data_IF_111392675097
#
_entry.id   IF_111392675097
#
_cell.length_a   1.000
_cell.length_b   1.000
_cell.length_c   1.000
_cell.angle_alpha   90.00
_cell.angle_beta   90.00
_cell.angle_gamma   90.00
#
_symmetry.space_group_name_H-M   'P 1'
#
loop_
_entity.id
_entity.type
_entity.pdbx_description
1 polymer ?
#
# COMPACT_ATOMS: atom_id res chain seq x y z
N UNK A 1 7.08 45.97 25.40
CA UNK A 1 8.09 47.05 25.77
C UNK A 1 9.15 46.29 24.72
N UNK A 2 9.82 46.87 23.97
CA UNK A 2 11.10 47.16 23.35
C UNK A 2 10.68 45.82 22.07
N UNK A 3 10.77 46.37 20.83
CA UNK A 3 11.36 47.40 20.08
C UNK A 3 12.77 47.31 19.14
N UNK A 4 13.21 46.94 18.15
CA UNK A 4 14.03 48.09 17.27
C UNK A 4 15.37 46.29 16.83
N UNK A 5 15.06 46.18 15.28
CA UNK A 5 16.02 46.78 14.16
C UNK A 5 16.02 46.58 13.04
N UNK A 6 15.82 47.15 12.45
CA UNK A 6 15.43 47.02 10.77
C UNK A 6 17.21 47.78 10.61
N UNK A 7 18.03 47.13 9.28
CA UNK A 7 19.16 47.98 8.52
C UNK A 7 18.75 47.42 7.43
N UNK A 8 19.11 48.84 6.17
CA UNK A 8 18.59 48.77 4.78
C UNK A 8 19.78 48.93 4.10
N UNK A 9 20.15 48.86 2.82
CA UNK A 9 21.10 48.53 1.99
C UNK A 9 22.24 49.60 1.66
N UNK A 10 23.29 49.62 1.39
CA UNK A 10 24.30 50.66 0.41
C UNK A 10 24.96 49.57 -0.84
N UNK A 11 24.48 49.99 -2.46
CA UNK A 11 25.69 50.67 -3.08
C UNK A 11 26.77 49.61 -3.64
N UNK A 12 26.36 49.53 -4.91
CA UNK A 12 27.22 49.24 -6.29
C UNK A 12 28.50 49.94 -5.91
N UNK A 13 29.52 49.97 -6.71
CA UNK A 13 30.13 50.49 -7.95
C UNK A 13 30.10 49.67 -9.28
N UNK A 14 30.27 50.31 -10.32
CA UNK A 14 30.03 49.92 -11.92
C UNK A 14 31.83 50.09 -12.24
N UNK A 15 31.85 49.65 -13.23
CA UNK A 15 32.86 49.79 -14.39
C UNK A 15 34.06 48.88 -14.38
N UNK A 16 33.94 47.82 -15.20
CA UNK A 16 35.28 48.26 -16.18
C UNK A 16 35.43 47.46 -17.84
N UNK A 17 35.18 48.19 -18.33
CA UNK A 17 35.49 47.46 -20.10
C UNK A 17 36.80 46.09 -20.67
N UNK A 18 36.81 45.50 -20.82
CA UNK A 18 38.06 45.08 -21.97
C UNK A 18 37.89 43.63 -22.76
N UNK A 19 37.56 44.17 -23.93
CA UNK A 19 37.94 43.88 -25.12
C UNK A 19 38.42 42.10 -25.35
N UNK A 20 37.91 42.01 -26.41
CA UNK A 20 37.97 40.63 -27.26
C UNK A 20 39.44 40.32 -28.17
N UNK A 21 39.70 39.17 -28.01
CA UNK A 21 40.42 39.23 -29.29
C UNK A 21 39.96 37.72 -30.21
N UNK A 22 39.77 38.23 -31.27
CA UNK A 22 39.68 37.20 -32.53
C UNK A 22 40.97 36.67 -32.80
N UNK A 23 40.89 35.46 -32.88
CA UNK A 23 41.73 34.38 -34.45
C UNK A 23 41.56 33.31 -34.54
N UNK A 24 41.00 32.52 -35.93
CA UNK A 24 41.81 32.03 -37.18
C UNK A 24 41.60 30.15 -36.71
N UNK A 25 41.69 29.64 -36.97
CA UNK A 25 41.47 29.06 -38.53
C UNK A 25 41.09 27.92 -39.06
N UNK A 26 40.65 27.36 -39.74
CA UNK A 26 39.68 26.32 -40.46
C UNK A 26 40.73 25.34 -40.73
N UNK A 27 40.84 24.60 -41.04
CA UNK A 27 39.86 23.76 -42.46
C UNK A 27 38.63 22.92 -42.33
N UNK A 28 37.65 23.11 -43.31
CA UNK A 28 36.36 22.13 -43.78
C UNK A 28 37.03 20.86 -44.09
N UNK A 29 36.39 19.88 -44.38
CA UNK A 29 36.14 19.13 -45.84
C UNK A 29 34.56 18.99 -46.30
N UNK A 30 34.30 18.80 -46.73
CA UNK A 30 33.12 18.86 -47.53
C UNK A 30 32.52 17.41 -47.56
N UNK A 31 31.42 17.54 -47.52
CA UNK A 31 30.57 16.24 -48.03
C UNK A 31 29.15 16.64 -47.91
N UNK A 32 28.39 16.61 -48.84
CA UNK A 32 27.13 16.30 -49.40
C UNK A 32 26.09 16.05 -48.41
N UNK A 33 25.15 16.39 -48.12
CA UNK A 33 23.94 15.87 -47.91
C UNK A 33 23.01 16.86 -46.97
N UNK A 34 21.93 17.27 -47.58
CA UNK A 34 20.98 17.77 -46.88
C UNK A 34 20.56 17.79 -45.62
N UNK A 35 20.38 18.09 -44.68
CA UNK A 35 19.33 17.90 -43.48
C UNK A 35 17.83 17.04 -44.10
N UNK A 36 17.47 16.14 -43.89
CA UNK A 36 15.67 15.54 -44.01
C UNK A 36 15.31 15.87 -42.39
N UNK A 37 13.95 16.84 -43.48
CA UNK A 37 12.86 17.73 -42.54
C UNK A 37 12.04 16.06 -41.88
N UNK A 38 11.85 16.88 -40.32
CA UNK A 38 10.95 15.58 -39.05
C UNK A 38 9.67 14.80 -40.19
N UNK A 39 9.25 15.61 -41.29
CA UNK A 39 8.05 14.81 -41.62
C UNK A 39 8.37 13.95 -43.04
N UNK A 40 9.92 13.47 -43.22
CA UNK A 40 10.34 12.27 -43.80
C UNK A 40 10.93 11.19 -43.31
N UNK A 41 10.78 11.18 -41.68
CA UNK A 41 10.88 10.31 -40.92
C UNK A 41 9.62 9.87 -40.77
N UNK A 42 8.66 10.22 -40.73
CA UNK A 42 7.20 9.70 -40.23
C UNK A 42 6.78 8.55 -41.58
N UNK A 43 7.21 8.80 -42.70
CA UNK A 43 6.78 7.73 -44.03
C UNK A 43 8.03 6.44 -44.08
N UNK A 44 8.87 6.36 -43.43
CA UNK A 44 9.71 5.31 -43.91
C UNK A 44 9.41 3.99 -43.17
N UNK A 45 9.12 3.04 -44.08
CA UNK A 45 8.55 1.72 -43.77
C UNK A 45 9.81 1.08 -42.84
N UNK A 46 9.54 0.32 -41.54
CA UNK A 46 10.51 0.21 -40.65
C UNK A 46 11.43 -1.24 -41.04
N UNK A 47 10.58 -1.71 -42.42
CA UNK A 47 10.68 -3.32 -42.60
C UNK A 47 11.70 -2.95 -43.35
N UNK A 48 12.10 -1.96 -44.52
CA UNK A 48 13.56 -1.86 -45.58
C UNK A 48 15.11 -1.69 -44.21
N UNK A 49 14.91 -1.24 -42.86
CA UNK A 49 16.18 -0.85 -42.54
C UNK A 49 16.47 -1.88 -41.16
N UNK A 50 15.89 -2.78 -41.15
CA UNK A 50 16.47 -4.22 -40.37
C UNK A 50 17.02 -5.43 -40.65
N UNK A 51 16.18 -5.89 -42.44
CA UNK A 51 16.64 -6.97 -42.70
C UNK A 51 17.12 -6.82 -44.74
N UNK A 52 18.09 -6.66 -45.11
CA UNK A 52 18.67 -6.95 -46.48
C UNK A 52 17.87 -7.35 -47.35
N UNK A 53 17.73 -7.06 -48.16
CA UNK A 53 17.20 -7.81 -49.53
C UNK A 53 17.94 -9.38 -50.40
N UNK A 54 16.69 -10.25 -50.01
CA UNK A 54 16.73 -11.61 -50.20
C UNK A 54 16.15 -12.22 -51.51
N UNK A 55 16.71 -12.49 -52.28
CA UNK A 55 16.96 -12.93 -54.13
C UNK A 55 15.19 -13.57 -53.65
N UNK A 56 14.57 -14.03 -54.69
CA UNK A 56 13.62 -14.90 -55.17
C UNK A 56 14.39 -16.19 -55.98
N UNK A 57 14.02 -17.39 -55.67
CA UNK A 57 14.27 -18.23 -56.51
C UNK A 57 13.97 -19.53 -55.44
N UNK A 58 12.95 -20.28 -55.63
CA UNK A 58 12.68 -21.65 -55.93
C UNK A 58 11.45 -21.94 -55.10
N UNK A 59 10.87 -22.72 -55.60
CA UNK A 59 9.37 -23.38 -55.37
C UNK A 59 9.66 -24.96 -55.21
N UNK A 60 9.52 -25.27 -53.84
CA UNK A 60 8.90 -26.95 -53.70
C UNK A 60 7.64 -27.30 -53.60
N UNK A 61 7.16 -28.33 -54.14
CA UNK A 61 5.74 -28.77 -53.59
C UNK A 61 5.28 -28.98 -52.70
N UNK A 62 4.45 -29.38 -52.22
CA UNK A 62 3.86 -29.81 -51.13
C UNK A 62 3.07 -30.53 -50.53
N UNK A 63 3.51 -31.48 -49.66
CA UNK A 63 2.51 -32.86 -49.73
C UNK A 63 1.56 -32.61 -48.36
N UNK A 64 0.68 -33.29 -48.05
CA UNK A 64 -0.07 -32.70 -47.52
C UNK A 64 0.15 -33.45 -45.81
N UNK A 65 -0.28 -32.36 -44.89
CA UNK A 65 -0.03 -32.37 -43.53
C UNK A 65 -1.21 -33.20 -42.55
N UNK A 66 -1.22 -34.26 -42.33
CA UNK A 66 -2.23 -34.95 -40.99
C UNK A 66 -2.67 -33.86 -40.47
N UNK A 67 -3.40 -32.81 -40.25
CA UNK A 67 -4.65 -32.25 -38.88
C UNK A 67 -4.33 -33.02 -37.94
N UNK A 68 -3.61 -33.24 -36.69
CA UNK A 68 -3.81 -33.18 -35.31
C UNK A 68 -4.25 -32.48 -34.58
N UNK A 69 -5.43 -32.35 -34.17
CA UNK A 69 -6.12 -31.08 -33.61
C UNK A 69 -5.37 -30.80 -32.48
N UNK A 70 -4.61 -29.32 -32.37
CA UNK A 70 -4.13 -28.70 -31.10
C UNK A 70 -5.05 -28.64 -29.77
N UNK A 71 -4.04 -29.05 -29.06
CA UNK A 71 -5.29 -29.37 -27.65
C UNK A 71 -5.31 -27.76 -27.02
N UNK A 72 -7.07 -27.72 -27.14
CA UNK A 72 -7.61 -26.24 -26.68
C UNK A 72 -6.84 -25.84 -25.34
N UNK A 73 -6.46 -24.53 -25.03
CA UNK A 73 -6.01 -24.56 -23.24
C UNK A 73 -7.06 -24.57 -22.59
N UNK A 74 -6.81 -25.69 -21.31
CA UNK A 74 -8.07 -26.25 -20.54
C UNK A 74 -7.42 -24.59 -19.75
N UNK A 75 -8.27 -23.46 -18.92
CA UNK A 75 -8.39 -22.73 -17.46
C UNK A 75 -7.74 -23.25 -17.00
N UNK A 76 -6.69 -22.67 -16.58
CA UNK A 76 -5.67 -23.05 -15.42
C UNK A 76 -6.48 -22.93 -14.25
N UNK A 77 -6.56 -23.73 -12.83
CA UNK A 77 -7.37 -23.73 -12.24
C UNK A 77 -7.26 -22.45 -11.43
N UNK A 78 -7.75 -21.57 -10.81
CA UNK A 78 -7.29 -20.74 -9.99
C UNK A 78 -6.87 -21.04 -9.20
N UNK A 79 -5.74 -20.06 -8.37
CA UNK A 79 -5.03 -20.38 -7.45
C UNK A 79 -5.78 -20.28 -6.10
N UNK A 80 -6.54 -21.20 -5.25
CA UNK A 80 -7.07 -21.30 -4.29
C UNK A 80 -6.38 -20.70 -3.30
N UNK A 81 -6.91 -19.22 -2.51
CA UNK A 81 -5.64 -18.75 -1.72
C UNK A 81 -5.23 -19.62 -1.01
N UNK A 82 -3.90 -19.36 -0.67
CA UNK A 82 -2.75 -19.81 0.35
C UNK A 82 -3.64 -20.19 1.73
N UNK A 83 -3.85 -21.34 2.28
CA UNK A 83 -3.59 -21.56 3.78
C UNK A 83 -2.64 -20.49 4.37
N UNK A 84 -3.00 -19.47 5.17
CA UNK A 84 -1.94 -19.10 6.18
C UNK A 84 -2.22 -20.28 7.13
N UNK A 85 -0.73 -20.64 7.42
CA UNK A 85 -0.55 -21.57 8.63
C UNK A 85 -1.77 -21.47 9.88
N UNK A 86 -2.45 -22.51 10.11
CA UNK A 86 -3.70 -22.15 11.08
C UNK A 86 -3.06 -21.91 12.54
N UNK A 87 -1.79 -21.95 12.85
CA UNK A 87 -0.78 -21.70 13.77
C UNK A 87 -0.60 -20.50 13.96
N UNK A 88 -0.33 -19.60 13.20
CA UNK A 88 -0.07 -18.41 12.91
C UNK A 88 -1.11 -17.49 13.02
N UNK A 89 -2.36 -18.17 12.31
CA UNK A 89 -3.47 -17.04 12.54
C UNK A 89 -4.51 -17.32 14.15
N UNK A 90 -3.97 -18.19 15.00
CA UNK A 90 -4.08 -18.33 16.44
C UNK A 90 -3.85 -17.48 17.26
N UNK A 91 -2.44 -17.57 17.04
CA UNK A 91 -1.14 -16.63 17.31
C UNK A 91 -1.48 -14.87 17.92
N UNK A 92 -1.48 -14.85 16.07
CA UNK A 92 -2.18 -13.85 15.89
C UNK A 92 -3.14 -13.04 16.61
N UNK A 93 -4.54 -13.77 16.30
CA UNK A 93 -5.64 -13.32 16.98
C UNK A 93 -5.50 -13.28 18.83
N UNK A 94 -4.64 -14.27 19.23
CA UNK A 94 -4.61 -14.33 21.07
C UNK A 94 -3.98 -12.85 21.07
N UNK A 95 -3.12 -12.33 20.20
CA UNK A 95 -2.27 -10.69 20.25
C UNK A 95 -3.03 -9.87 20.30
N UNK A 96 -4.06 -10.09 18.92
CA UNK A 96 -5.03 -8.52 18.63
C UNK A 96 -6.00 -8.91 19.79
N UNK A 97 -6.70 -9.93 20.52
CA UNK A 97 -7.71 -10.07 21.84
C UNK A 97 -6.73 -9.30 22.77
N UNK A 98 -4.97 -9.57 23.06
CA UNK A 98 -4.58 -9.11 24.38
C UNK A 98 -4.46 -7.50 23.96
N UNK A 99 -4.22 -6.87 22.58
CA UNK A 99 -4.06 -5.51 22.67
C UNK A 99 -5.45 -4.72 22.67
N UNK A 100 -6.25 -5.25 22.50
CA UNK A 100 -7.73 -4.50 22.42
C UNK A 100 -8.31 -4.97 23.76
N UNK A 101 -7.76 -5.65 24.52
CA UNK A 101 -8.68 -6.12 25.91
C UNK A 101 -8.77 -5.09 26.61
N UNK A 102 -8.38 -3.70 26.67
CA UNK A 102 -8.34 -2.46 27.62
C UNK A 102 -10.52 -2.03 26.83
N UNK A 103 -9.90 -1.94 25.66
CA UNK A 103 -11.22 -1.63 25.05
C UNK A 103 -12.38 -2.65 25.28
N UNK A 104 -12.27 -3.98 24.93
CA UNK A 104 -13.27 -4.90 25.39
C UNK A 104 -13.82 -4.78 27.23
N UNK A 105 -12.64 -4.73 27.66
CA UNK A 105 -13.28 -4.53 28.89
C UNK A 105 -14.16 -3.56 29.39
N UNK A 106 -13.76 -2.60 28.67
CA UNK A 106 -14.60 -0.99 29.18
C UNK A 106 -16.58 -1.39 28.02
N UNK A 107 -16.31 -2.20 27.48
CA UNK A 107 -17.68 -2.28 26.70
C UNK A 107 -18.22 -3.59 27.51
N UNK A 108 -17.39 -4.16 27.49
CA UNK A 108 -17.89 -5.68 28.23
C UNK A 108 -18.85 -5.36 29.43
N UNK A 109 -17.99 -4.18 29.79
CA UNK A 109 -18.22 -4.17 31.62
C UNK A 109 -19.95 -2.91 31.21
N UNK A 110 -20.17 -2.52 30.45
CA UNK A 110 -20.98 -1.55 30.32
C UNK A 110 -22.61 -2.21 29.89
N UNK A 111 -22.28 -3.96 29.75
CA UNK A 111 -23.04 -4.74 29.57
C UNK A 111 -23.32 -6.10 30.81
N UNK A 112 -22.38 -5.85 31.79
CA UNK A 112 -22.30 -6.95 33.04
C UNK A 112 -23.23 -6.32 34.26
N UNK A 113 -24.70 -7.23 34.53
CA UNK A 113 -25.33 -7.23 35.20
C UNK A 113 -26.59 -5.60 34.96
N UNK A 114 -26.37 -5.01 33.84
CA UNK A 114 -27.46 -4.15 33.18
C UNK A 114 -28.94 -4.91 32.67
N UNK A 115 -30.02 -3.85 32.89
CA UNK A 115 -31.14 -4.19 32.36
C UNK A 115 -30.96 -3.69 31.22
N UNK A 116 -31.73 -3.89 30.04
CA UNK A 116 -31.53 -3.47 28.54
C UNK A 116 -32.75 -2.26 29.35
N UNK A 117 -32.06 -1.00 29.18
CA UNK A 117 -32.60 0.39 29.86
C UNK A 117 -31.92 1.41 29.34
N UNK A 118 -32.19 2.80 29.36
CA UNK A 118 -31.38 3.99 28.64
C UNK A 118 -29.84 3.87 29.61
N UNK A 119 -30.08 3.47 30.76
CA UNK A 119 -28.57 3.50 31.83
C UNK A 119 -27.59 2.57 30.81
N UNK A 120 -28.02 1.21 30.30
CA UNK A 120 -27.17 0.48 29.58
C UNK A 120 -26.43 1.07 28.09
N UNK A 121 -27.46 2.23 27.30
CA UNK A 121 -27.11 2.40 26.35
C UNK A 121 -26.09 3.81 26.56
N UNK A 122 -26.59 4.44 27.60
CA UNK A 122 -25.81 5.48 27.79
C UNK A 122 -24.38 5.25 28.02
N UNK A 123 -24.14 3.92 29.11
CA UNK A 123 -22.70 3.44 29.59
C UNK A 123 -22.19 2.62 28.12
N UNK A 124 -22.69 1.98 27.05
CA UNK A 124 -21.91 1.56 25.96
C UNK A 124 -21.37 2.70 25.01
N UNK A 125 -22.23 4.15 24.82
CA UNK A 125 -22.38 5.14 24.31
C UNK A 125 -20.81 5.38 24.72
N UNK A 126 -20.55 5.90 26.00
CA UNK A 126 -19.49 6.19 27.01
C UNK A 126 -18.56 5.33 26.80
N UNK A 127 -18.60 4.07 26.48
CA UNK A 127 -17.67 2.66 26.21
C UNK A 127 -16.66 3.21 24.68
N UNK A 128 -17.96 3.79 24.02
CA UNK A 128 -17.25 3.51 22.43
C UNK A 128 -16.92 4.56 21.98
N UNK A 129 -17.16 5.63 23.07
CA UNK A 129 -16.64 6.68 22.78
C UNK A 129 -15.00 6.78 23.06
N UNK A 130 -14.63 5.75 24.04
CA UNK A 130 -13.75 5.82 25.07
C UNK A 130 -12.85 4.64 24.07
N UNK A 131 -13.15 4.06 23.00
CA UNK A 131 -12.59 3.43 22.38
C UNK A 131 -12.01 3.96 20.83
N UNK A 132 -12.36 5.46 20.88
CA UNK A 132 -12.33 6.12 19.55
C UNK A 132 -13.03 5.60 18.42
N UNK A 133 -14.31 5.06 18.64
CA UNK A 133 -15.51 5.20 17.54
C UNK A 133 -15.74 5.90 16.85
N UNK A 134 -15.97 6.81 17.72
CA UNK A 134 -16.11 8.87 17.49
C UNK A 134 -17.56 8.55 17.35
N UNK A 135 -18.42 9.90 17.34
CA UNK A 135 -19.61 10.15 17.53
C UNK A 135 -20.25 9.59 16.36
N UNK A 136 -20.40 9.27 15.47
CA UNK A 136 -21.53 8.85 14.30
C UNK A 136 -21.62 7.68 14.40
N UNK A 137 -20.11 6.95 14.15
CA UNK A 137 -20.32 5.72 14.28
C UNK A 137 -20.89 4.72 15.65
N UNK A 138 -21.06 5.50 16.61
CA UNK A 138 -21.33 5.30 18.15
C UNK A 138 -22.39 5.26 17.89
N UNK A 139 -23.04 6.49 17.12
CA UNK A 139 -24.69 6.40 17.34
C UNK A 139 -25.20 5.61 16.30
N UNK A 140 -24.61 5.18 15.33
CA UNK A 140 -25.02 4.19 14.34
C UNK A 140 -25.14 2.81 14.96
N UNK A 141 -24.10 2.12 15.45
CA UNK A 141 -23.65 0.89 16.09
C UNK A 141 -25.17 0.78 17.50
N UNK A 142 -25.59 2.12 18.09
CA UNK A 142 -26.64 2.18 19.17
C UNK A 142 -27.94 2.10 18.39
N UNK A 143 -28.06 2.87 17.47
CA UNK A 143 -29.61 3.31 17.02
C UNK A 143 -29.56 1.31 15.80
N UNK A 144 -28.58 0.67 15.50
CA UNK A 144 -28.48 -0.74 14.93
C UNK A 144 -28.96 -2.04 15.82
N UNK A 145 -28.09 -1.64 17.26
CA UNK A 145 -28.14 -2.65 18.09
C UNK A 145 -29.70 -2.31 18.68
N UNK A 146 -30.40 -1.33 18.68
CA UNK A 146 -31.48 -0.80 19.34
C UNK A 146 -33.00 -1.16 18.75
N UNK A 147 -32.17 -1.63 17.60
CA UNK A 147 -33.54 -1.82 16.53
C UNK A 147 -33.30 -3.79 16.40
N UNK A 148 -32.19 -4.29 17.14
CA UNK A 148 -32.26 -5.82 16.33
C UNK A 148 -32.71 -6.24 18.09
N UNK A 149 -32.56 -5.31 19.21
CA UNK A 149 -32.98 -5.55 20.42
C UNK A 149 -34.45 -6.09 20.41
N UNK A 150 -35.29 -4.55 19.63
CA UNK A 150 -36.05 -4.75 19.87
C UNK A 150 -37.14 -5.65 18.98
N UNK A 151 -36.42 -5.69 17.60
CA UNK A 151 -37.03 -6.84 16.78
C UNK A 151 -37.23 -8.13 16.98
N UNK A 152 -35.95 -8.57 18.42
CA UNK A 152 -35.53 -10.04 18.39
C UNK A 152 -36.27 -10.58 19.86
N UNK A 153 -36.91 -9.49 20.58
CA UNK A 153 -37.20 -9.09 21.77
C UNK A 153 -36.46 -9.61 23.06
N UNK A 154 -35.16 -9.55 23.24
CA UNK A 154 -34.11 -9.45 24.23
C UNK A 154 -34.15 -9.02 25.29
N UNK A 155 -33.91 -10.02 26.05
CA UNK A 155 -33.77 -9.91 27.57
C UNK A 155 -32.61 -10.16 28.11
N UNK A 156 -31.79 -10.41 27.80
CA UNK A 156 -30.49 -10.85 28.24
C UNK A 156 -29.32 -10.64 27.94
N UNK A 157 -28.67 -9.94 28.67
CA UNK A 157 -27.37 -8.99 28.44
C UNK A 157 -26.14 -9.60 27.68
N UNK A 158 -26.17 -11.36 28.29
CA UNK A 158 -25.35 -11.99 27.09
C UNK A 158 -25.56 -11.92 25.57
N UNK A 159 -27.00 -12.19 25.79
CA UNK A 159 -27.16 -11.86 23.70
C UNK A 159 -27.06 -10.75 23.09
N UNK A 160 -27.22 -9.32 24.26
CA UNK A 160 -26.92 -8.13 23.61
C UNK A 160 -25.77 -8.14 23.03
N UNK A 161 -24.77 -8.48 24.14
CA UNK A 161 -22.95 -8.49 23.88
C UNK A 161 -23.21 -9.29 22.34
N UNK A 162 -23.59 -10.62 21.71
CA UNK A 162 -23.44 -10.72 20.48
C UNK A 162 -23.49 -9.87 19.29
N UNK A 163 -25.02 -9.73 19.90
CA UNK A 163 -25.69 -8.59 18.73
C UNK A 163 -24.85 -7.36 18.73
N UNK A 164 -24.16 -6.94 19.59
CA UNK A 164 -22.93 -5.68 19.61
C UNK A 164 -22.20 -6.69 18.51
N UNK A 165 -21.46 -7.29 18.49
CA UNK A 165 -20.92 -8.09 18.03
C UNK A 165 -21.19 -8.06 16.29
N UNK A 166 -22.36 -8.64 16.22
CA UNK A 166 -22.91 -8.35 14.87
C UNK A 166 -23.14 -7.37 14.40
N UNK A 167 -23.64 -6.44 14.70
CA UNK A 167 -23.77 -4.87 14.07
C UNK A 167 -22.24 -4.35 14.16
N UNK A 168 -21.36 -4.69 14.98
CA UNK A 168 -19.87 -4.33 14.34
C UNK A 168 -19.55 -5.04 13.36
N UNK A 169 -19.55 -6.28 13.28
CA UNK A 169 -18.92 -6.83 12.33
C UNK A 169 -19.49 -6.77 10.30
N UNK A 170 -21.58 -5.97 10.68
CA UNK A 170 -21.53 -5.87 9.71
C UNK A 170 -21.42 -4.42 8.91
N UNK A 171 -21.39 -3.64 10.07
CA UNK A 171 -20.42 -2.24 9.92
C UNK A 171 -19.07 -2.66 9.19
N UNK A 172 -18.50 -3.26 9.81
CA UNK A 172 -17.14 -3.69 9.51
C UNK A 172 -16.93 -4.13 8.03
N UNK A 173 -18.05 -5.31 7.68
CA UNK A 173 -17.91 -6.19 6.33
C UNK A 173 -17.40 -5.36 4.77
N UNK A 174 -17.50 -4.28 4.90
CA UNK A 174 -17.25 -3.75 3.36
C UNK A 174 -16.21 -3.30 3.25
N UNK A 175 -15.50 -3.31 4.19
CA UNK A 175 -14.37 -3.20 4.24
C UNK A 175 -12.96 -4.53 4.05
N UNK A 176 -13.75 -5.48 4.34
CA UNK A 176 -12.52 -6.80 4.11
C UNK A 176 -13.08 -7.25 2.87
N UNK A 177 -12.14 -7.46 2.45
CA UNK A 177 -11.74 -7.76 0.89
C UNK A 177 -10.37 -8.21 0.61
N UNK A 178 -9.96 -9.26 -0.37
CA UNK A 178 -8.72 -9.65 -0.44
C UNK A 178 -7.84 -8.37 -0.90
N UNK A 179 -6.30 -8.42 -1.05
CA UNK A 179 -5.47 -7.64 -2.07
C UNK A 179 -5.56 -8.88 -3.03
N UNK A 180 -6.02 -8.39 -4.35
CA UNK A 180 -6.04 -9.06 -5.75
C UNK A 180 -4.62 -9.11 -6.47
N UNK A 181 -3.50 -9.59 -6.53
CA UNK A 181 -1.85 -9.59 -7.53
C UNK A 181 -2.46 -10.25 -8.80
N UNK A 182 -1.73 -10.07 -9.49
CA UNK A 182 -1.48 -11.14 -11.07
C UNK A 182 -2.53 -9.99 -12.16
N UNK A 183 -3.47 -9.95 -11.99
CA UNK A 183 -4.36 -8.63 -12.81
C UNK A 183 -3.20 -7.69 -13.78
N UNK A 184 -2.46 -7.53 -12.98
CA UNK A 184 -1.53 -6.78 -14.12
C UNK A 184 0.28 -6.82 -13.46
N UNK A 185 1.14 -6.96 -14.53
CA UNK A 185 2.53 -8.23 -14.14
C UNK A 185 3.82 -6.91 -14.51
N UNK A 186 4.12 -6.23 -13.37
CA UNK A 186 3.94 -6.52 -12.13
C UNK A 186 2.84 -5.81 -12.14
N UNK A 187 2.04 -5.92 -10.52
CA UNK A 187 1.11 -5.04 -10.13
C UNK A 187 2.44 -4.49 -8.97
N UNK A 188 1.87 -3.12 -9.75
CA UNK A 188 2.71 -1.98 -9.14
C UNK A 188 2.21 -1.00 -7.77
N UNK A 189 2.39 -1.42 -6.28
CA UNK A 189 2.05 -0.89 -4.74
C UNK A 189 2.95 -0.13 -4.69
N UNK A 190 1.99 1.14 -4.15
CA UNK A 190 2.71 2.30 -3.60
C UNK A 190 1.97 2.23 -1.80
N UNK A 191 3.19 2.20 -1.35
CA UNK A 191 2.83 2.18 0.39
C UNK A 191 3.14 3.67 0.70
N UNK A 192 2.02 4.30 1.47
CA UNK A 192 2.21 5.91 1.90
C UNK A 192 1.75 5.53 3.56
N UNK A 193 2.01 6.97 3.84
CA UNK A 193 1.56 7.28 5.24
C UNK A 193 2.44 8.02 6.34
N UNK A 194 2.14 8.46 7.48
CA UNK A 194 2.92 9.04 8.45
C UNK A 194 4.02 8.44 8.88
N UNK A 195 5.01 9.23 9.48
CA UNK A 195 5.78 8.83 10.26
C UNK A 195 5.59 7.96 10.84
N UNK A 196 6.46 7.12 11.73
CA UNK A 196 5.65 6.23 12.62
C UNK A 196 5.30 5.11 12.31
N UNK A 197 4.10 5.18 11.11
CA UNK A 197 2.81 4.49 11.58
C UNK A 197 3.06 3.14 10.92
N UNK A 198 4.95 2.65 10.55
CA UNK A 198 5.35 1.42 10.11
C UNK A 198 5.30 0.86 8.98
N UNK A 199 5.48 1.70 7.59
CA UNK A 199 5.18 1.79 6.05
C UNK A 199 6.41 0.38 5.87
N UNK A 200 7.82 0.81 6.21
CA UNK A 200 9.07 0.01 6.34
C UNK A 200 8.47 -1.81 6.66
N UNK A 201 7.99 -1.68 7.67
CA UNK A 201 7.87 -3.03 8.43
C UNK A 201 6.52 -3.36 7.75
N UNK A 202 5.99 -2.82 7.18
CA UNK A 202 4.61 -3.18 6.90
C UNK A 202 5.17 -3.91 5.32
N UNK A 203 5.81 -2.83 4.70
CA UNK A 203 6.30 -3.53 3.42
C UNK A 203 7.39 -4.98 3.40
N UNK A 204 7.91 -4.81 4.38
CA UNK A 204 9.09 -5.97 4.64
C UNK A 204 7.75 -7.60 4.75
N UNK A 205 6.73 -7.12 5.74
CA UNK A 205 5.97 -8.00 5.50
C UNK A 205 5.04 -8.11 4.90
N UNK A 206 4.65 -8.03 4.14
CA UNK A 206 4.13 -7.80 2.83
C UNK A 206 4.54 -8.76 1.77
N UNK A 207 6.29 -8.03 1.24
CA UNK A 207 6.58 -8.81 0.92
C UNK A 207 7.01 -11.05 1.23
N UNK A 208 6.70 -10.61 2.29
CA UNK A 208 6.94 -12.35 2.87
C UNK A 208 5.47 -12.65 2.63
N UNK A 209 4.82 -12.50 3.09
CA UNK A 209 3.12 -12.66 2.49
C UNK A 209 3.45 -13.53 1.28
N UNK A 210 3.37 -11.92 0.02
CA UNK A 210 3.96 -12.14 -1.47
C UNK A 210 4.35 -13.66 -1.85
N UNK A 211 5.39 -13.33 -1.10
CA UNK A 211 6.74 -14.87 -1.43
C UNK A 211 6.02 -16.17 -0.96
N UNK A 212 5.70 -16.29 -0.01
CA UNK A 212 4.90 -17.63 0.79
C UNK A 212 3.64 -17.80 -0.11
N UNK A 213 2.90 -16.71 -1.32
CA UNK A 213 2.46 -16.98 -2.24
C UNK A 213 3.30 -16.92 -4.00
N UNK A 214 4.14 -17.53 -3.55
CA UNK A 214 5.10 -18.27 -4.86
C UNK A 214 5.57 -16.69 -5.70
N UNK A 215 5.17 -15.46 -5.21
CA UNK A 215 5.73 -14.52 -6.03
C UNK A 215 6.95 -13.55 -5.61
N UNK A 216 7.23 -13.44 -7.05
CA UNK A 216 8.69 -12.49 -6.95
C UNK A 216 8.65 -11.45 -7.05
N UNK A 217 9.33 -10.52 -5.64
CA UNK A 217 9.37 -9.11 -5.43
C UNK A 217 10.48 -8.08 -5.57
N UNK A 218 9.89 -6.67 -6.02
CA UNK A 218 11.01 -5.93 -6.17
C UNK A 218 10.37 -4.44 -5.22
N UNK A 219 11.19 -4.58 -4.55
CA UNK A 219 11.57 -3.38 -3.56
C UNK A 219 11.85 -2.02 -3.94
N UNK A 220 10.96 -0.86 -3.80
CA UNK A 220 12.32 0.15 -4.08
C UNK A 220 11.67 0.97 -2.79
N UNK A 221 13.31 1.42 -2.94
CA UNK A 221 13.32 2.06 -1.52
C UNK A 221 13.20 3.76 -1.58
N UNK A 222 12.09 4.17 -1.57
CA UNK A 222 11.64 5.54 -2.64
C UNK A 222 12.01 6.44 -0.98
N UNK A 223 11.88 6.29 0.06
CA UNK A 223 12.32 6.75 1.47
C UNK A 223 14.01 7.57 1.58
N UNK A 224 14.30 8.21 0.53
CA UNK A 224 15.80 8.42 0.04
C UNK A 224 16.63 9.63 0.60
N UNK A 225 15.53 9.94 2.06
CA UNK A 225 15.84 11.04 3.04
C UNK A 225 16.25 10.54 4.03
N UNK A 226 16.08 9.37 4.73
CA UNK A 226 16.83 8.71 5.58
C UNK A 226 17.89 7.61 4.68
N UNK A 227 18.89 7.44 5.43
CA UNK A 227 19.96 6.58 5.31
C UNK A 227 19.83 5.37 6.01
N UNK A 228 19.59 5.07 7.10
CA UNK A 228 19.25 3.94 7.92
C UNK A 228 17.03 3.70 7.49
N UNK A 229 16.59 4.23 6.56
CA UNK A 229 15.27 3.67 5.86
C UNK A 229 15.82 2.51 5.17
N UNK A 230 16.60 2.84 4.10
CA UNK A 230 17.22 1.63 3.36
C UNK A 230 18.16 0.46 3.83
N UNK A 231 19.02 0.77 4.77
CA UNK A 231 19.54 -0.28 5.37
C UNK A 231 18.04 -1.15 6.19
N UNK A 232 17.19 -0.64 6.86
CA UNK A 232 16.01 -1.47 7.63
C UNK A 232 15.16 -1.69 6.51
N UNK A 233 15.02 -1.65 4.85
CA UNK A 233 14.37 -2.35 4.07
C UNK A 233 15.01 -3.18 3.72
N UNK A 234 16.24 -3.24 3.54
CA UNK A 234 17.69 -4.70 3.13
C UNK A 234 16.86 -5.43 4.50
N UNK A 235 17.24 -5.05 5.50
CA UNK A 235 17.18 -6.05 6.55
C UNK A 235 15.79 -6.75 6.72
N UNK A 236 14.53 -5.62 6.14
CA UNK A 236 13.42 -6.50 5.89
C UNK A 236 13.44 -7.57 5.07
N UNK A 237 13.61 -7.29 3.63
CA UNK A 237 13.98 -8.12 2.60
C UNK A 237 14.71 -9.43 3.02
N UNK A 238 15.90 -9.35 3.43
CA UNK A 238 17.03 -10.75 3.65
C UNK A 238 15.75 -11.47 4.77
N UNK A 239 15.05 -10.85 5.82
CA UNK A 239 14.47 -11.64 6.57
C UNK A 239 12.80 -11.89 6.02
N UNK A 240 12.55 -11.57 4.80
CA UNK A 240 11.11 -11.91 4.32
C UNK A 240 11.52 -13.15 3.57
N UNK A 241 12.94 -12.92 2.21
CA UNK A 241 12.84 -14.40 1.85
C UNK A 241 13.25 -15.67 2.57
N UNK A 242 12.69 -16.54 1.79
CA UNK A 242 12.82 -18.02 2.67
C UNK A 242 13.82 -18.52 3.19
N UNK A 243 13.65 -19.52 4.46
CA UNK A 243 14.69 -18.69 5.66
C UNK A 243 15.83 -17.90 6.23
N UNK A 244 15.37 -16.66 5.62
CA UNK A 244 15.88 -15.35 6.32
C UNK A 244 15.33 -15.19 7.86
N UNK A 245 13.79 -15.66 7.67
CA UNK A 245 13.29 -15.77 9.52
C UNK A 245 14.24 -16.74 10.17
N UNK A 246 14.44 -16.55 11.73
CA UNK A 246 15.07 -17.64 12.52
C UNK A 246 13.71 -18.90 12.95
N UNK A 247 12.88 -18.25 12.60
CA UNK A 247 11.48 -18.79 12.73
C UNK A 247 10.80 -19.80 11.44
N UNK A 248 11.69 -20.09 10.59
CA UNK A 248 11.35 -20.65 9.20
C UNK A 248 11.51 -21.97 9.50
N UNK A 249 10.47 -22.94 9.18
CA UNK A 249 11.35 -24.35 8.46
C UNK A 249 12.30 -24.60 7.88
N UNK A 250 13.39 -25.24 7.69
CA UNK A 250 14.36 -25.46 7.18
C UNK A 250 14.20 -24.87 5.12
N UNK A 251 15.04 -24.25 4.73
CA UNK A 251 14.81 -23.40 3.77
C UNK A 251 14.59 -24.64 2.92
N UNK A 252 13.60 -24.23 1.57
CA UNK A 252 13.48 -25.12 0.62
C UNK A 252 14.50 -24.82 -0.34
N UNK A 253 15.30 -26.14 -0.46
CA UNK A 253 16.54 -26.08 -1.52
C UNK A 253 16.85 -25.71 -2.76
N UNK A 254 15.62 -25.18 -3.51
CA UNK A 254 15.12 -24.55 -5.01
C UNK A 254 14.97 -23.29 -4.85
N UNK A 255 14.95 -22.39 -3.57
CA UNK A 255 14.25 -21.23 -3.36
C UNK A 255 15.02 -20.11 -3.83
N UNK A 256 15.48 -19.98 -5.58
CA UNK A 256 16.09 -18.81 -5.80
C UNK A 256 15.73 -17.75 -4.85
N UNK A 257 16.46 -16.58 -5.08
CA UNK A 257 16.36 -14.99 -4.60
C UNK A 257 14.67 -14.54 -4.89
N UNK A 258 13.91 -14.81 -4.03
CA UNK A 258 12.88 -13.77 -4.82
C UNK A 258 12.40 -12.33 -4.63
N UNK A 259 13.17 -11.81 -3.45
CA UNK A 259 13.27 -10.52 -3.16
C UNK A 259 14.24 -9.73 -3.66
N UNK A 260 13.92 -8.51 -4.33
CA UNK A 260 14.88 -7.69 -5.20
C UNK A 260 14.48 -6.38 -4.88
N UNK A 261 15.86 -5.08 -4.23
CA UNK A 261 15.92 -4.17 -4.46
C UNK A 261 16.38 -3.16 -5.09
N UNK A 262 15.51 -2.13 -5.51
CA UNK A 262 16.09 -0.94 -6.30
C UNK A 262 16.28 0.21 -5.15
N UNK A 263 17.18 0.74 -5.18
CA UNK A 263 17.41 1.97 -4.34
C UNK A 263 18.61 2.72 -4.54
N UNK A 264 18.23 4.03 -4.39
CA UNK A 264 19.76 5.43 -4.71
C UNK A 264 19.97 6.47 -3.50
N UNK A 265 20.93 5.81 -3.08
CA UNK A 265 21.38 7.23 -2.11
C UNK A 265 21.00 8.38 -2.24
N UNK A 266 20.86 9.37 -1.26
CA UNK A 266 20.18 10.81 -1.95
C UNK A 266 19.80 11.38 -3.59
N UNK A 267 19.15 10.10 -4.08
CA UNK A 267 18.37 9.70 -5.44
C UNK A 267 16.69 10.46 -4.87
N UNK A 268 16.25 11.13 -6.17
CA UNK A 268 14.63 11.24 -6.28
C UNK A 268 13.83 10.40 -5.87
N UNK A 269 12.93 10.09 -4.92
CA UNK A 269 12.12 9.68 -4.84
C UNK A 269 11.35 8.98 -5.91
N UNK A 270 10.75 9.67 -6.57
CA UNK A 270 10.12 9.96 -7.68
C UNK A 270 10.79 8.55 -8.78
N UNK A 271 12.65 9.26 -9.49
CA UNK A 271 13.19 8.63 -10.12
C UNK A 271 13.44 7.30 -9.73
N UNK A 272 13.78 6.54 -8.41
CA UNK A 272 14.18 5.61 -7.96
C UNK A 272 12.85 5.00 -7.98
N UNK A 273 11.72 5.28 -7.65
CA UNK A 273 10.36 4.36 -7.95
C UNK A 273 10.27 3.77 -9.57
N UNK A 274 10.36 5.27 -10.16
CA UNK A 274 10.07 4.99 -11.90
C UNK A 274 11.11 3.95 -12.21
N UNK A 275 12.89 3.75 -11.64
CA UNK A 275 13.41 2.52 -12.02
C UNK A 275 13.43 1.44 -11.60
N UNK A 276 12.39 1.44 -10.51
CA UNK A 276 12.10 0.25 -9.92
C UNK A 276 11.06 -0.87 -10.65
N UNK A 277 9.83 0.29 -11.28
CA UNK A 277 8.91 -0.69 -11.96
C UNK A 277 9.47 -0.57 -13.37
N UNK A 278 10.36 0.08 -14.06
CA UNK A 278 11.03 -0.45 -15.41
C UNK A 278 11.64 -1.86 -15.14
N UNK A 279 12.85 -1.25 -14.40
CA UNK A 279 13.17 -2.85 -13.24
C UNK A 279 12.36 -4.15 -13.12
N UNK A 280 11.62 -3.95 -12.20
CA UNK A 280 10.60 -5.00 -12.66
C UNK A 280 10.04 -5.28 -13.52
N UNK A 281 9.67 -4.86 -14.51
CA UNK A 281 9.07 -5.75 -15.42
C UNK A 281 10.39 -6.28 -16.77
N UNK A 282 11.30 -5.76 -16.48
CA UNK A 282 12.31 -6.43 -17.25
C UNK A 282 12.88 -7.59 -16.69
N UNK A 283 12.76 -7.13 -15.07
CA UNK A 283 13.24 -9.06 -14.52
C UNK A 283 11.76 -9.57 -14.46
N UNK A 284 11.19 -9.52 -14.63
CA UNK A 284 9.87 -10.15 -14.33
C UNK A 284 9.56 -10.69 -13.28
N UNK A 285 9.35 -9.31 -12.54
CA UNK A 285 8.61 -9.51 -10.95
C UNK A 285 7.33 -9.64 -11.33
N UNK A 286 6.69 -10.17 -10.68
CA UNK A 286 5.13 -10.04 -10.25
C UNK A 286 4.64 -9.03 -9.54
N UNK A 287 5.20 -8.45 -8.58
CA UNK A 287 4.95 -7.25 -8.21
C UNK A 287 6.55 -6.37 -7.17
N UNK A 288 5.93 -4.81 -7.78
CA UNK A 288 6.81 -3.71 -7.27
C UNK A 288 6.40 -2.85 -6.49
N UNK A 289 6.43 -2.91 -5.23
CA UNK A 289 6.51 -2.50 -3.60
C UNK A 289 7.10 -0.95 -3.66
N UNK A 290 6.83 0.16 -3.61
CA UNK A 290 7.34 1.48 -3.89
C UNK A 290 7.06 1.56 -1.99
N UNK A 291 8.40 2.05 -0.73
CA UNK A 291 8.23 2.31 0.43
C UNK A 291 8.68 3.89 0.45
N UNK A 292 7.49 4.55 0.60
CA UNK A 292 8.03 6.32 0.55
C UNK A 292 8.14 6.56 1.42
N UNK A 293 8.16 8.05 1.58
CA UNK A 293 8.99 8.51 2.69
C UNK A 293 7.77 9.14 3.76
N UNK A 294 7.91 9.34 5.00
CA UNK A 294 6.48 9.71 5.93
C UNK A 294 6.82 10.83 6.19
N UNK A 295 7.90 11.85 6.25
CA UNK A 295 8.45 13.04 6.64
C UNK A 295 7.06 14.24 6.74
N UNK A 296 6.69 14.73 7.86
CA UNK A 296 6.18 15.69 7.93
C UNK A 296 7.24 17.06 8.52
N UNK A 297 7.56 17.49 7.07
CA UNK A 297 7.98 18.96 6.95
C UNK A 297 6.84 20.36 7.16
N UNK A 298 5.65 19.59 6.32
CA UNK A 298 4.60 19.81 6.37
C UNK A 298 3.58 18.96 5.86
N UNK A 299 2.37 19.06 6.24
CA UNK A 299 1.22 18.00 5.45
C UNK A 299 0.95 17.70 3.84
N UNK A 300 1.66 19.66 3.19
CA UNK A 300 1.66 20.02 2.22
C UNK A 300 2.32 19.42 1.24
N UNK A 301 4.06 19.67 1.55
CA UNK A 301 4.96 19.10 0.73
C UNK A 301 4.64 17.37 0.69
N UNK A 302 4.69 17.04 2.09
CA UNK A 302 4.56 15.09 1.79
C UNK A 302 3.61 15.01 0.92
N UNK A 303 2.08 15.33 0.18
CA UNK A 303 1.21 15.38 -0.47
C UNK A 303 1.77 15.79 -1.95
N UNK A 304 2.34 16.82 -2.04
CA UNK A 304 3.51 17.00 -3.28
C UNK A 304 4.00 15.80 -3.67
N UNK A 305 5.25 15.69 -2.92
CA UNK A 305 6.09 14.76 -2.88
C UNK A 305 5.19 13.26 -3.50
N UNK A 306 4.00 13.05 -2.53
CA UNK A 306 3.72 11.76 -2.83
C UNK A 306 2.54 11.36 -4.53
N UNK A 307 2.48 12.59 -4.31
CA UNK A 307 1.36 13.01 -6.00
C UNK A 307 2.64 13.34 -7.16
N UNK A 308 3.92 12.97 -6.97
CA UNK A 308 4.85 13.38 -8.00
C UNK A 308 5.12 11.94 -8.22
N UNK A 309 5.38 11.42 -7.16
CA UNK A 309 5.82 9.17 -7.15
C UNK A 309 5.05 9.26 -7.69
N UNK A 310 3.40 9.03 -7.34
CA UNK A 310 2.53 8.61 -8.15
C UNK A 310 2.27 8.66 -10.20
N UNK A 311 2.54 9.91 -10.03
CA UNK A 311 2.50 10.55 -11.46
C UNK A 311 3.89 9.96 -12.23
N UNK A 312 4.63 9.91 -11.83
CA UNK A 312 6.08 9.45 -11.92
C UNK A 312 5.78 7.19 -12.27
N UNK A 313 5.34 6.54 -11.34
CA UNK A 313 4.90 5.20 -11.67
C UNK A 313 4.02 5.49 -12.74
N UNK A 314 2.79 6.17 -12.82
CA UNK A 314 1.72 5.99 -14.13
C UNK A 314 2.79 6.09 -15.41
N UNK A 315 4.03 7.52 -15.51
CA UNK A 315 4.71 7.14 -16.75
C UNK A 315 5.76 5.75 -16.84
N UNK A 316 5.75 4.74 -15.54
CA UNK A 316 7.28 4.34 -15.82
C UNK A 316 5.84 2.38 -16.02
N UNK A 317 4.58 2.53 -16.11
CA UNK A 317 3.51 1.98 -16.20
C UNK A 317 2.32 2.20 -16.49
N UNK A 318 1.68 2.39 -17.47
CA UNK A 318 0.50 2.84 -17.77
C UNK A 318 -0.80 2.45 -17.14
N UNK A 319 -1.57 2.95 -16.13
CA UNK A 319 -2.68 2.88 -14.89
C UNK A 319 -2.02 2.48 -14.13
N UNK A 320 -0.64 2.53 -13.88
CA UNK A 320 0.06 2.12 -12.52
C UNK A 320 -0.23 3.59 -11.58
N UNK A 321 0.37 3.52 -10.20
CA UNK A 321 0.08 2.15 -9.36
C UNK A 321 -1.21 1.78 -9.29
N UNK A 322 -1.54 0.53 -8.98
CA UNK A 322 -2.09 -0.39 -9.35
C UNK A 322 -3.14 -0.28 -7.60
N UNK A 323 -2.27 -0.21 -7.28
CA UNK A 323 -2.31 -0.10 -5.42
C UNK A 323 -1.66 0.84 -4.74
N UNK A 324 -2.71 1.97 -3.86
CA UNK A 324 -2.30 3.20 -2.94
C UNK A 324 -2.98 2.44 -1.88
N UNK A 325 -1.91 1.89 -1.05
CA UNK A 325 -1.94 1.21 0.60
C UNK A 325 -1.65 2.57 1.32
N UNK A 326 -2.50 3.06 1.95
CA UNK A 326 -1.97 3.88 3.51
C UNK A 326 -1.50 2.92 4.57
N UNK A 327 -1.02 2.84 5.53
CA UNK A 327 -0.56 2.04 6.43
C UNK A 327 -1.11 3.90 7.62
N UNK A 328 -1.44 2.95 8.51
CA UNK A 328 -2.23 3.37 9.68
C UNK A 328 -1.79 3.19 10.83
N UNK A 329 -1.21 3.86 11.97
CA UNK A 329 -1.27 3.62 13.32
C UNK A 329 -2.82 3.56 14.14
N UNK A 330 -3.18 2.12 14.47
CA UNK A 330 -4.22 2.08 15.00
C UNK A 330 -4.21 2.87 16.48
N UNK A 331 -3.02 3.25 17.33
CA UNK A 331 -3.00 4.18 18.58
C UNK A 331 -3.94 5.44 18.41
N UNK A 332 -3.76 5.99 17.10
CA UNK A 332 -3.98 7.42 16.52
C UNK A 332 -5.05 7.56 16.94
N UNK A 333 -6.46 6.85 16.83
CA UNK A 333 -7.90 7.08 17.52
C UNK A 333 -8.16 8.04 16.40
N UNK A 334 -9.27 9.04 16.20
CA UNK A 334 -9.95 9.56 15.29
C UNK A 334 -8.87 10.64 14.67
N UNK A 335 -7.59 10.95 14.89
CA UNK A 335 -6.52 10.96 13.92
C UNK A 335 -6.38 9.98 12.75
N UNK A 336 -6.48 8.75 13.07
CA UNK A 336 -6.58 8.33 11.82
C UNK A 336 -7.59 8.64 10.92
N UNK A 337 -8.83 8.78 11.19
CA UNK A 337 -9.70 8.84 10.63
C UNK A 337 -9.66 9.89 9.58
N UNK A 338 -8.87 11.09 9.88
CA UNK A 338 -8.49 12.27 9.51
C UNK A 338 -7.07 12.15 8.40
N UNK A 339 -5.99 11.35 9.04
CA UNK A 339 -5.00 10.60 7.76
C UNK A 339 -6.14 9.80 6.94
N UNK A 340 -6.55 8.91 7.06
CA UNK A 340 -6.93 8.32 5.52
C UNK A 340 -8.00 9.45 4.82
N UNK A 341 -8.87 10.26 5.49
CA UNK A 341 -9.55 11.25 4.40
C UNK A 341 -8.66 12.16 3.62
N UNK A 342 -7.59 13.07 4.57
CA UNK A 342 -6.47 13.30 3.85
C UNK A 342 -5.99 12.60 2.59
N UNK A 343 -5.24 11.35 2.88
CA UNK A 343 -4.41 10.97 1.89
C UNK A 343 -5.60 10.41 0.84
N UNK A 344 -6.72 9.90 0.86
CA UNK A 344 -7.44 9.35 0.13
C UNK A 344 -7.88 10.69 -1.08
N UNK A 345 -8.39 12.37 -0.57
CA UNK A 345 -8.57 13.15 -1.32
C UNK A 345 -7.04 13.57 -1.95
N UNK A 346 -6.10 13.14 -1.95
CA UNK A 346 -4.18 13.58 -2.43
C UNK A 346 -4.29 12.24 -3.27
N UNK A 347 -4.21 11.48 -3.23
CA UNK A 347 -4.01 10.02 -3.50
C UNK A 347 -4.91 9.08 -4.46
N UNK A 348 -6.23 8.89 -3.53
CA UNK A 348 -7.41 8.24 -3.98
C UNK A 348 -6.83 6.81 -3.54
N UNK A 349 -6.86 6.25 -2.58
CA UNK A 349 -6.46 5.27 -2.07
C UNK A 349 -6.95 3.96 -2.18
N UNK A 350 -6.44 3.00 -2.31
CA UNK A 350 -7.35 1.55 -2.93
C UNK A 350 -7.58 0.53 -1.41
N UNK A 351 -6.54 0.73 -1.08
CA UNK A 351 -6.78 -0.39 0.64
C UNK A 351 -6.04 0.65 2.02
N UNK A 352 -5.91 -0.14 2.85
CA UNK A 352 -5.58 -0.07 4.20
C UNK A 352 -4.67 -0.89 5.12
N UNK A 353 -3.75 -0.38 5.63
CA UNK A 353 -3.23 -1.35 6.32
C UNK A 353 -3.47 -0.97 8.19
N UNK A 354 -3.70 -1.28 8.86
CA UNK A 354 -3.58 -0.69 10.17
C UNK A 354 -2.35 -1.53 11.06
N UNK A 355 -1.84 -1.14 11.46
CA UNK A 355 -1.03 -1.28 12.87
C UNK A 355 -0.69 -0.93 13.93
N UNK A 356 -0.51 -1.58 14.58
CA UNK A 356 -0.23 -1.40 16.89
C UNK A 356 -0.77 -1.90 17.33
N UNK A 357 -1.94 -2.92 16.61
CA UNK A 357 -3.02 -3.27 17.66
C UNK A 357 -2.93 -3.78 18.69
N UNK A 358 -1.49 -4.41 18.61
CA UNK A 358 -1.14 -5.03 19.94
C UNK A 358 -1.21 -4.12 21.19
N UNK A 359 -1.14 -2.85 21.19
CA UNK A 359 -0.81 -2.16 22.56
C UNK A 359 -2.12 -0.63 22.85
N UNK A 360 -2.91 -0.99 22.08
CA UNK A 360 -4.06 -0.06 21.75
C UNK A 360 -5.36 -0.01 22.68
N UNK A 361 -6.04 0.88 23.04
CA UNK A 361 -7.22 1.27 23.79
C UNK A 361 -8.01 1.69 23.01
N UNK A 362 -7.33 2.10 21.12
CA UNK A 362 -8.15 2.82 20.10
C UNK A 362 -8.76 2.09 19.02
N UNK A 363 -9.28 0.57 19.55
CA UNK A 363 -9.61 -0.17 18.11
C UNK A 363 -10.45 0.21 17.56
N UNK A 364 -11.86 0.98 18.21
CA UNK A 364 -12.87 1.57 17.92
C UNK A 364 -12.93 2.75 16.30
N UNK A 365 -12.02 3.05 16.22
CA UNK A 365 -11.51 3.97 15.18
C UNK A 365 -12.03 3.31 13.52
N UNK A 366 -11.80 2.00 13.75
CA UNK A 366 -12.55 0.86 12.85
C UNK A 366 -13.72 1.44 11.86
N UNK A 367 -14.50 1.20 12.59
CA UNK A 367 -15.65 1.49 13.20
C UNK A 367 -15.54 3.37 12.52
N UNK A 368 -15.13 4.14 12.54
CA UNK A 368 -15.44 5.26 12.36
C UNK A 368 -15.26 5.51 10.67
N UNK A 369 -14.09 4.66 10.35
CA UNK A 369 -13.17 4.67 9.02
C UNK A 369 -14.45 3.81 8.44
N UNK A 370 -14.96 2.86 8.46
CA UNK A 370 -15.67 1.96 8.07
C UNK A 370 -17.26 2.93 7.88
N UNK A 371 -17.93 3.66 8.84
CA UNK A 371 -18.81 4.49 8.64
C UNK A 371 -18.62 5.49 7.24
N UNK A 372 -17.34 6.16 7.37
CA UNK A 372 -17.29 7.24 6.41
C UNK A 372 -16.99 6.47 5.01
N UNK A 373 -16.22 5.16 4.86
CA UNK A 373 -16.04 4.69 3.81
C UNK A 373 -17.06 4.28 3.09
N UNK A 374 -18.42 4.20 3.37
CA UNK A 374 -19.33 4.06 2.82
C UNK A 374 -20.27 5.45 2.25
N UNK A 375 -19.63 6.65 2.34
CA UNK A 375 -19.86 7.36 1.57
C UNK A 375 -19.24 7.36 0.21
N UNK A 376 -18.46 6.71 -0.02
CA UNK A 376 -17.42 6.32 -0.82
C UNK A 376 -18.08 5.35 -2.24
N UNK A 377 -18.00 5.73 -3.72
CA UNK A 377 -18.57 5.01 -4.86
C UNK A 377 -18.18 3.62 -4.21
N UNK A 378 -17.34 3.14 -3.49
CA UNK A 378 -16.66 2.11 -3.49
C UNK A 378 -15.95 2.13 -1.88
N UNK A 379 -16.64 1.29 -0.99
CA UNK A 379 -15.89 0.72 0.51
C UNK A 379 -14.36 1.04 0.26
N UNK A 380 -13.39 1.68 1.08
CA UNK A 380 -12.19 1.26 0.87
C UNK A 380 -11.88 0.31 1.81
N UNK A 381 -10.93 -0.64 1.38
CA UNK A 381 -10.75 -2.10 1.83
C UNK A 381 -9.71 -2.43 3.03
N UNK A 382 -9.59 -2.58 3.78
CA UNK A 382 -8.52 -2.99 5.29
C UNK A 382 -7.97 -4.34 4.53
N UNK A 383 -6.89 -4.30 4.07
CA UNK A 383 -6.66 -5.32 3.42
C UNK A 383 -5.48 -6.40 4.70
N UNK A 384 -4.96 -5.81 5.61
CA UNK A 384 -4.22 -6.44 6.49
C UNK A 384 -4.11 -5.67 7.98
N UNK A 385 -4.02 -6.12 9.21
CA UNK A 385 -3.86 -5.87 10.64
C UNK A 385 -2.58 -6.23 10.85
N UNK A 386 -1.66 -5.70 11.71
CA UNK A 386 -0.62 -5.58 12.13
C UNK A 386 -0.66 -5.55 14.13
N UNK A 387 -0.26 -6.47 14.50
CA UNK A 387 -0.08 -6.65 15.93
C UNK A 387 0.99 -7.20 16.60
N UNK A 388 2.32 -6.39 16.38
CA UNK A 388 3.67 -6.80 16.52
C UNK A 388 4.59 -6.89 15.56
N UNK A 389 5.61 -6.93 15.78
CA UNK A 389 6.83 -6.90 14.87
C UNK A 389 7.27 -8.05 14.04
N UNK A 390 6.70 -9.45 14.85
CA UNK A 390 7.24 -10.30 13.73
C UNK A 390 7.18 -10.39 12.35
N UNK A 391 7.25 -11.42 11.48
CA UNK A 391 6.52 -11.15 10.01
C UNK A 391 5.15 -12.16 10.27
N UNK A 392 4.77 -13.14 10.87
CA UNK A 392 3.83 -13.72 10.90
C UNK A 392 2.50 -12.47 11.61
N UNK A 393 2.83 -11.12 12.27
CA UNK A 393 1.94 -10.24 12.79
C UNK A 393 1.39 -9.68 12.13
N UNK A 394 1.79 -9.91 10.59
CA UNK A 394 0.48 -9.22 9.88
C UNK A 394 -0.24 -10.20 9.15
N UNK A 395 -1.34 -9.80 9.01
CA UNK A 395 -2.45 -11.10 8.83
C UNK A 395 -3.90 -10.20 8.21
N UNK A 396 -4.37 -10.57 7.04
CA UNK A 396 -5.66 -10.24 6.55
C UNK A 396 -6.70 -9.64 7.32
N UNK A 397 -7.27 -8.78 6.84
CA UNK A 397 -8.36 -8.33 7.94
C UNK A 397 -10.02 -9.59 7.85
N UNK A 398 -10.22 -9.42 8.72
CA UNK A 398 -11.97 -10.34 9.15
C UNK A 398 -12.55 -9.82 9.63
N UNK A 399 -13.50 -9.12 9.13
CA UNK A 399 -14.12 -7.96 10.07
C UNK A 399 -14.68 -8.78 11.52
N UNK A 400 -15.45 -10.29 11.39
CA UNK A 400 -15.85 -10.79 12.11
C UNK A 400 -15.09 -10.85 13.62
N UNK A 401 -13.92 -11.58 12.87
CA UNK A 401 -12.72 -11.85 14.13
C UNK A 401 -12.58 -10.67 15.03
N UNK A 402 -12.17 -9.25 14.53
CA UNK A 402 -11.79 -7.83 14.53
C UNK A 402 -13.08 -7.48 15.63
N UNK A 403 -14.45 -7.59 15.12
CA UNK A 403 -15.57 -7.17 16.09
C UNK A 403 -15.37 -7.89 17.12
N UNK A 404 -15.54 -9.42 17.17
CA UNK A 404 -15.29 -10.68 18.39
C UNK A 404 -14.14 -10.08 19.09
N UNK A 405 -12.71 -9.38 18.43
CA UNK A 405 -11.68 -8.88 19.53
C UNK A 405 -11.65 -7.65 19.89
N UNK A 406 -12.50 -7.03 19.75
CA UNK A 406 -12.92 -5.47 20.23
C UNK A 406 -14.25 -5.66 20.81
N UNK A 407 -15.16 -6.34 21.21
CA UNK A 407 -15.98 -6.79 22.13
C UNK A 407 -15.57 -8.09 23.38
N UNK A 408 -14.39 -8.71 22.88
CA UNK A 408 -14.10 -9.60 24.56
C UNK A 408 -13.94 -9.05 25.55
#
# INVERSE_FOLDING_TARGET
MFSFFRKKPSDAPEGATGEVPTEQGAPSPSATGRPRTALEWLNADVGELLFGKKSADATPTAAPVDERPEPTPQPTPSAEPTEVRTEDRSDWLAKLKTGLRKTGSNIAQALVGASIDDAMYEDLEAALLQADAGMAATRHLLDDLQRRITRAELRDPAAVRNLLVDCLADLLAPLERPLVIGEHVPTVIMVVGVNGAGKTTSVGKLARHLVDANQKVLLAAADTFRAAAREQLLAWAERAEPGGDPLDAAPRADAGKRIEIVSQEGGDPAGVTFDAVVAGRARGCDVVIADTAGRLATQAHLMEELKKIRRTIGKAEPGAPHEVLLVIDGNTGQNALAQVQAFDAALQLTGLIITKLDGTAKGGVLAAIALWSRERDQPLPVYFVGVGEKLADLQTFRAREFAQALIS
#
